data_IF_379236381904
#
_entry.id   IF_379236381904
#
_cell.length_a   1.000
_cell.length_b   1.000
_cell.length_c   1.000
_cell.angle_alpha   90.00
_cell.angle_beta   90.00
_cell.angle_gamma   90.00
#
_symmetry.space_group_name_H-M   'P 1'
#
loop_
_entity.id
_entity.type
_entity.pdbx_description
1 polymer ?
#
# COMPACT_ATOMS: atom_id res chain seq x y z
N UNK A 1 16.77 -41.88 -1.20
CA UNK A 1 15.46 -42.28 -0.64
C UNK A 1 15.61 -41.54 0.68
N UNK A 2 15.25 -40.02 -0.04
CA UNK A 2 15.09 -39.33 1.40
C UNK A 2 13.67 -38.27 1.47
N UNK A 3 12.83 -38.80 2.40
CA UNK A 3 12.04 -38.03 2.97
C UNK A 3 10.86 -36.81 2.64
N UNK A 4 10.07 -36.94 2.47
CA UNK A 4 9.20 -35.68 2.61
C UNK A 4 8.62 -35.27 4.25
N UNK A 5 9.32 -33.99 4.51
CA UNK A 5 8.70 -33.63 6.07
C UNK A 5 7.66 -32.61 5.90
N UNK A 6 6.36 -32.75 6.24
CA UNK A 6 5.04 -31.37 6.34
C UNK A 6 5.31 -31.33 7.82
N UNK A 7 5.57 -29.87 7.90
CA UNK A 7 5.22 -29.91 9.70
C UNK A 7 3.75 -28.34 10.01
N UNK A 8 2.85 -29.23 10.35
CA UNK A 8 1.62 -28.36 11.10
C UNK A 8 1.76 -29.17 12.62
N UNK A 9 2.49 -28.28 13.50
CA UNK A 9 1.37 -28.44 14.83
C UNK A 9 2.02 -27.89 15.65
N UNK A 10 1.86 -26.62 16.29
CA UNK A 10 2.02 -26.18 18.03
C UNK A 10 1.21 -27.16 18.91
N UNK A 11 1.54 -27.49 19.92
CA UNK A 11 1.08 -27.66 21.34
C UNK A 11 1.72 -27.34 21.98
N UNK A 12 1.56 -26.48 22.91
CA UNK A 12 2.14 -26.06 24.29
C UNK A 12 0.85 -26.39 25.34
N UNK A 13 1.33 -27.23 25.99
CA UNK A 13 0.59 -26.95 28.09
C UNK A 13 1.86 -27.24 29.18
N UNK A 14 1.70 -26.20 29.98
CA UNK A 14 2.09 -26.57 31.43
C UNK A 14 1.96 -24.97 31.90
N UNK A 15 0.95 -24.57 32.51
CA UNK A 15 0.25 -23.65 33.27
C UNK A 15 1.04 -23.62 34.47
N UNK A 16 1.43 -21.79 34.92
CA UNK A 16 1.74 -22.00 36.46
C UNK A 16 1.25 -20.24 36.21
N UNK A 17 0.92 -19.71 36.28
CA UNK A 17 0.63 -18.18 37.10
C UNK A 17 0.99 -17.25 36.11
N UNK A 18 0.12 -16.93 34.96
CA UNK A 18 0.67 -15.94 34.27
C UNK A 18 -0.01 -14.40 34.58
N UNK A 19 0.98 -13.49 34.51
CA UNK A 19 1.00 -11.59 34.23
C UNK A 19 -0.27 -11.72 33.11
N UNK A 20 -1.15 -11.52 33.25
CA UNK A 20 -1.87 -11.54 31.97
C UNK A 20 -1.78 -10.09 31.38
N UNK A 21 -1.12 -10.20 30.08
CA UNK A 21 -1.17 -8.44 29.26
C UNK A 21 -2.20 -8.49 28.93
N UNK A 22 -3.05 -7.25 29.71
CA UNK A 22 -4.20 -6.67 28.81
C UNK A 22 -4.37 -6.21 27.20
N UNK A 23 -4.25 -6.95 26.20
CA UNK A 23 -4.29 -5.90 24.86
C UNK A 23 -5.82 -5.81 25.22
N UNK A 24 -6.62 -4.94 24.53
CA UNK A 24 -7.66 -5.06 24.35
C UNK A 24 -8.66 -5.78 23.89
N UNK A 25 -9.62 -5.99 24.97
CA UNK A 25 -10.60 -7.50 24.75
C UNK A 25 -11.48 -7.30 23.20
N UNK A 26 -11.03 -8.20 22.19
CA UNK A 26 -11.72 -8.76 20.88
C UNK A 26 -12.43 -7.51 20.45
N UNK A 27 -11.71 -7.06 19.66
CA UNK A 27 -12.43 -5.73 18.47
C UNK A 27 -13.40 -6.60 17.36
N UNK A 28 -13.59 -7.92 17.77
CA UNK A 28 -14.07 -8.94 16.60
C UNK A 28 -16.08 -8.83 16.82
N UNK A 29 -16.64 -8.60 18.11
CA UNK A 29 -17.56 -9.18 17.96
C UNK A 29 -18.96 -8.02 17.85
N UNK A 30 -18.27 -6.87 17.38
CA UNK A 30 -19.47 -5.72 16.55
C UNK A 30 -19.24 -5.66 15.30
N UNK A 31 -18.48 -6.27 14.64
CA UNK A 31 -18.51 -6.94 13.29
C UNK A 31 -19.66 -7.82 12.37
N UNK A 32 -19.91 -9.04 13.62
CA UNK A 32 -20.79 -10.01 13.36
C UNK A 32 -21.83 -9.52 13.46
N UNK A 33 -22.85 -8.85 14.13
CA UNK A 33 -24.09 -8.41 14.15
C UNK A 33 -24.79 -7.37 13.19
N UNK A 34 -23.87 -7.03 12.39
CA UNK A 34 -24.62 -6.20 11.37
C UNK A 34 -24.60 -6.44 9.77
N UNK A 35 -24.75 -8.22 9.62
CA UNK A 35 -24.47 -9.09 8.97
C UNK A 35 -22.85 -8.89 8.05
N UNK A 36 -22.77 -9.66 6.91
CA UNK A 36 -21.25 -9.50 6.52
C UNK A 36 -21.36 -7.71 5.59
N UNK A 37 -20.00 -7.57 6.32
CA UNK A 37 -19.58 -5.87 5.97
C UNK A 37 -19.58 -5.89 4.19
N UNK A 38 -19.65 -4.85 3.67
CA UNK A 38 -19.24 -4.50 2.54
C UNK A 38 -17.82 -4.95 2.18
N UNK A 39 -17.72 -5.67 1.32
CA UNK A 39 -15.91 -5.89 0.56
C UNK A 39 -15.01 -4.86 1.02
N UNK A 40 -14.05 -4.22 1.82
CA UNK A 40 -13.50 -3.26 2.28
C UNK A 40 -11.77 -3.95 0.87
N UNK A 41 -11.45 -2.81 0.27
CA UNK A 41 -10.46 -2.92 -0.59
C UNK A 41 -9.19 -2.17 0.17
N UNK A 42 -8.80 -3.11 1.53
CA UNK A 42 -7.49 -2.80 1.89
C UNK A 42 -6.08 -3.09 1.48
N UNK A 43 -5.40 -2.88 1.10
CA UNK A 43 -3.63 -3.13 0.52
C UNK A 43 -2.96 -3.74 2.02
N UNK A 44 -3.17 -4.83 2.18
CA UNK A 44 -2.36 -5.66 3.24
C UNK A 44 -1.79 -6.57 2.37
N UNK A 45 0.19 -5.17 3.06
CA UNK A 45 1.16 -5.27 2.73
C UNK A 45 2.02 -6.88 3.63
N UNK A 46 1.63 -7.93 3.15
CA UNK A 46 2.47 -9.15 4.33
C UNK A 46 3.16 -9.59 2.73
N UNK A 47 4.42 -9.54 2.87
CA UNK A 47 6.00 -10.42 1.72
C UNK A 47 6.48 -11.30 2.79
N UNK A 48 7.10 -12.24 1.95
CA UNK A 48 7.57 -13.35 2.58
C UNK A 48 8.74 -13.96 2.27
N UNK A 49 10.17 -14.05 2.02
CA UNK A 49 11.29 -14.30 1.02
C UNK A 49 11.18 -16.06 1.43
N UNK A 50 11.63 -16.96 0.56
CA UNK A 50 12.17 -18.06 0.72
C UNK A 50 13.47 -17.67 1.98
N UNK A 51 13.53 -19.24 2.36
CA UNK A 51 14.97 -18.91 3.43
C UNK A 51 16.21 -18.98 2.33
N UNK A 52 17.00 -18.22 2.35
CA UNK A 52 18.71 -17.97 1.85
C UNK A 52 19.55 -18.43 2.58
N UNK A 53 20.67 -19.24 1.78
CA UNK A 53 21.91 -19.44 2.82
C UNK A 53 22.91 -18.35 2.57
N UNK A 54 23.52 -18.08 4.44
CA UNK A 54 24.38 -17.15 4.08
C UNK A 54 25.71 -17.66 3.17
N UNK A 55 27.20 -16.43 3.10
CA UNK A 55 27.86 -17.39 2.57
C UNK A 55 28.82 -16.98 3.91
N UNK A 56 30.15 -17.78 3.31
CA UNK A 56 30.86 -17.67 4.06
C UNK A 56 31.37 -16.96 5.49
N UNK A 57 31.10 -15.59 5.19
CA UNK A 57 31.32 -14.45 5.99
C UNK A 57 29.95 -14.31 6.71
N UNK A 58 29.33 -15.26 6.90
CA UNK A 58 27.50 -14.60 7.44
C UNK A 58 27.17 -13.41 6.95
N UNK A 59 26.98 -13.14 5.72
CA UNK A 59 26.44 -12.07 4.57
C UNK A 59 25.33 -12.57 3.60
N UNK A 60 24.68 -12.21 3.76
CA UNK A 60 23.03 -12.52 2.71
C UNK A 60 22.36 -11.34 2.33
N UNK A 61 21.69 -11.41 0.82
CA UNK A 61 21.36 -9.87 0.83
C UNK A 61 19.42 -10.78 0.25
N UNK A 62 18.36 -10.07 0.33
CA UNK A 62 17.24 -10.66 -0.10
C UNK A 62 16.35 -9.06 -0.20
N UNK A 63 16.01 -9.26 -1.51
CA UNK A 63 15.05 -8.03 -2.12
C UNK A 63 13.71 -8.34 -1.70
N UNK A 64 12.75 -7.57 -1.35
CA UNK A 64 11.38 -7.84 -1.22
C UNK A 64 10.81 -6.40 -2.05
N UNK A 65 10.13 -6.68 -2.85
CA UNK A 65 9.19 -6.14 -3.80
C UNK A 65 8.04 -5.66 -3.42
N UNK A 66 8.26 -4.14 -2.86
CA UNK A 66 7.08 -3.13 -1.88
C UNK A 66 6.35 -2.42 -3.29
N UNK A 67 5.51 -2.72 -2.85
CA UNK A 67 4.39 -2.02 -3.56
C UNK A 67 3.92 -0.68 -3.51
N UNK A 68 3.10 -0.24 -3.82
CA UNK A 68 2.56 1.50 -3.81
C UNK A 68 1.90 1.27 -1.81
N UNK A 69 2.70 1.75 -0.87
CA UNK A 69 2.85 1.55 0.29
C UNK A 69 3.35 3.00 1.10
N UNK A 70 2.05 3.39 2.07
CA UNK A 70 2.91 4.40 2.67
C UNK A 70 2.55 4.20 3.96
N UNK A 71 3.43 3.88 5.14
CA UNK A 71 3.49 3.67 6.45
C UNK A 71 4.74 2.97 7.04
N UNK A 72 4.49 2.37 7.95
CA UNK A 72 5.88 1.58 8.99
C UNK A 72 5.50 -0.09 8.42
N UNK A 73 6.97 -0.73 8.00
CA UNK A 73 6.90 -1.74 7.79
C UNK A 73 8.17 -2.12 8.75
N UNK A 74 7.68 -3.68 9.39
CA UNK A 74 8.59 -4.73 10.15
C UNK A 74 9.05 -5.49 9.46
N UNK A 75 10.22 -5.15 9.27
CA UNK A 75 11.16 -6.39 8.47
C UNK A 75 11.38 -7.59 10.13
N UNK A 76 11.26 -8.92 9.71
CA UNK A 76 11.82 -9.77 10.90
C UNK A 76 12.65 -10.91 10.43
N UNK A 77 12.99 -11.50 10.48
CA UNK A 77 14.57 -12.20 9.98
C UNK A 77 14.44 -13.44 11.05
N UNK A 78 14.64 -14.65 10.61
CA UNK A 78 14.93 -15.56 11.70
C UNK A 78 16.11 -16.68 10.92
N UNK A 79 16.91 -16.96 11.74
CA UNK A 79 18.21 -17.54 11.47
C UNK A 79 18.64 -18.71 12.14
N UNK A 80 19.17 -19.89 11.82
CA UNK A 80 18.83 -21.32 12.24
C UNK A 80 19.92 -22.43 12.20
N UNK A 81 20.93 -22.65 12.47
CA UNK A 81 21.88 -23.87 12.33
C UNK A 81 21.06 -25.28 12.93
N UNK A 82 22.05 -26.44 13.13
CA UNK A 82 21.22 -27.60 13.66
C UNK A 82 21.45 -26.87 15.07
N UNK A 83 22.46 -26.48 15.91
CA UNK A 83 22.12 -26.00 17.17
C UNK A 83 22.26 -24.83 17.38
N UNK A 84 22.16 -23.70 16.70
CA UNK A 84 21.85 -22.18 16.79
C UNK A 84 20.79 -21.63 16.42
N UNK A 85 19.90 -21.00 17.19
CA UNK A 85 18.82 -19.75 16.68
C UNK A 85 19.38 -18.83 17.01
N UNK A 86 18.63 -17.84 16.07
CA UNK A 86 18.33 -16.16 16.13
C UNK A 86 17.06 -15.73 15.70
N UNK A 87 16.50 -14.55 16.03
CA UNK A 87 15.97 -13.58 15.54
C UNK A 87 16.26 -11.88 15.22
N UNK A 88 15.86 -11.55 14.65
CA UNK A 88 16.05 -10.24 14.73
C UNK A 88 15.14 -9.63 13.91
N UNK A 89 14.55 -8.22 14.72
CA UNK A 89 13.43 -7.17 13.53
C UNK A 89 14.01 -6.01 13.54
N UNK A 90 13.60 -5.22 12.52
CA UNK A 90 13.44 -3.73 12.49
C UNK A 90 12.65 -3.11 11.86
N UNK A 91 12.47 -1.96 11.80
CA UNK A 91 11.51 -1.06 11.55
C UNK A 91 11.88 0.15 10.10
N UNK A 92 10.80 -0.30 9.17
CA UNK A 92 11.53 0.76 7.93
C UNK A 92 10.71 1.75 7.63
N UNK A 93 10.50 2.96 7.27
CA UNK A 93 9.13 3.84 7.15
C UNK A 93 9.33 3.91 5.59
N UNK A 94 8.28 3.82 4.66
CA UNK A 94 8.09 3.69 3.44
C UNK A 94 7.71 5.02 3.19
N UNK A 95 7.46 6.03 2.80
CA UNK A 95 6.65 7.00 2.25
C UNK A 95 7.52 7.82 1.08
N UNK A 96 5.86 8.00 0.24
CA UNK A 96 5.97 8.36 -0.80
C UNK A 96 6.46 10.06 -0.51
N UNK A 97 6.98 10.38 -1.53
CA UNK A 97 7.48 12.51 -1.22
C UNK A 97 6.19 13.19 -1.77
N UNK A 98 5.11 12.77 -2.22
CA UNK A 98 3.91 12.80 -2.76
C UNK A 98 3.15 11.91 -2.67
N UNK A 99 1.60 11.91 -2.32
CA UNK A 99 0.59 11.37 -1.71
C UNK A 99 -0.61 11.48 -2.96
N UNK A 100 -0.50 10.65 -3.96
CA UNK A 100 -1.91 11.10 -4.70
C UNK A 100 -2.77 9.87 -4.72
N UNK A 101 -4.29 10.57 -4.38
CA UNK A 101 -5.44 9.83 -3.77
C UNK A 101 -6.65 9.71 -4.76
N UNK A 102 -6.67 8.79 -5.44
CA UNK A 102 -8.47 8.80 -6.10
C UNK A 102 -9.64 8.77 -5.55
N UNK A 103 -10.32 9.43 -4.90
CA UNK A 103 -11.53 9.08 -4.57
C UNK A 103 -12.50 9.25 -5.42
N UNK A 104 -12.99 7.29 -5.96
CA UNK A 104 -13.93 7.32 -6.79
C UNK A 104 -15.58 6.30 -6.17
N UNK A 105 -16.20 6.57 -6.95
CA UNK A 105 -17.74 5.77 -6.18
C UNK A 105 -17.25 4.17 -6.88
N UNK A 106 -18.09 3.42 -6.04
CA UNK A 106 -17.89 1.71 -6.29
C UNK A 106 -18.30 1.60 -7.56
N UNK A 107 -19.49 2.30 -8.38
CA UNK A 107 -19.65 1.62 -9.60
C UNK A 107 -20.28 3.09 -10.10
N UNK A 108 -20.78 2.92 -11.20
CA UNK A 108 -21.93 4.44 -11.94
C UNK A 108 -22.14 3.66 -12.74
N UNK A 109 -23.54 3.90 -13.11
CA UNK A 109 -24.79 3.25 -13.78
C UNK A 109 -24.15 4.11 -15.22
N UNK A 110 -25.10 3.34 -16.53
CA UNK A 110 -24.38 4.18 -18.07
C UNK A 110 -25.58 5.21 -17.98
N UNK A 111 -24.61 6.34 -18.11
CA UNK A 111 -25.43 7.78 -18.31
C UNK A 111 -25.08 8.43 -17.34
N UNK A 112 -24.65 8.26 -16.05
CA UNK A 112 -24.72 8.98 -14.79
C UNK A 112 -22.99 9.55 -15.09
N UNK A 113 -23.05 11.05 -14.57
CA UNK A 113 -22.34 11.86 -14.18
C UNK A 113 -21.25 11.93 -13.02
N UNK A 114 -20.41 11.78 -12.56
CA UNK A 114 -19.52 11.89 -10.95
C UNK A 114 -18.58 13.03 -11.29
N UNK A 115 -18.35 13.50 -9.69
CA UNK A 115 -17.48 14.11 -10.08
C UNK A 115 -16.22 13.65 -8.74
N UNK A 116 -15.20 13.11 -9.56
CA UNK A 116 -13.94 12.62 -8.31
C UNK A 116 -13.41 13.65 -8.19
N UNK A 117 -12.51 13.37 -6.93
CA UNK A 117 -11.60 14.31 -6.65
C UNK A 117 -10.21 13.18 -6.19
N UNK A 118 -9.33 13.96 -6.49
CA UNK A 118 -7.98 13.08 -6.44
C UNK A 118 -7.18 14.46 -5.64
N UNK A 119 -7.07 13.66 -4.07
CA UNK A 119 -6.03 14.25 -3.43
C UNK A 119 -4.91 14.29 -3.48
N UNK A 120 -4.03 15.38 -3.87
CA UNK A 120 -2.14 15.16 -3.57
C UNK A 120 -2.22 15.77 -2.74
N UNK A 121 -0.92 15.06 -2.10
CA UNK A 121 -0.48 15.80 -0.69
C UNK A 121 1.13 15.79 -0.49
N UNK A 122 2.05 17.17 -0.06
CA UNK A 122 3.10 16.98 -0.22
C UNK A 122 3.47 16.90 0.61
N UNK A 123 4.17 15.77 1.00
CA UNK A 123 5.31 15.50 2.35
C UNK A 123 6.42 16.04 2.26
N UNK A 124 7.01 16.23 1.10
CA UNK A 124 8.42 16.90 1.43
C UNK A 124 8.86 18.44 1.60
N UNK A 125 9.83 18.57 2.58
CA UNK A 125 10.25 19.77 2.90
C UNK A 125 10.47 21.21 1.87
N UNK A 126 10.19 20.78 0.77
CA UNK A 126 10.44 21.57 -0.64
C UNK A 126 8.96 22.17 -1.36
N UNK A 127 8.18 23.25 -2.11
CA UNK A 127 7.28 23.13 -2.94
C UNK A 127 8.02 22.46 -4.20
N UNK A 128 6.75 22.12 -4.70
CA UNK A 128 6.72 21.10 -5.78
C UNK A 128 5.99 21.68 -7.02
N UNK A 129 6.48 21.65 -8.17
CA UNK A 129 5.54 21.45 -9.06
C UNK A 129 5.14 21.02 -9.97
N UNK A 130 3.83 20.22 -9.81
CA UNK A 130 3.65 18.38 -10.57
C UNK A 130 2.63 19.10 -11.72
N UNK A 131 2.62 18.56 -13.05
CA UNK A 131 2.18 18.20 -13.75
C UNK A 131 1.03 16.84 -13.68
N UNK A 132 -0.32 16.94 -13.66
CA UNK A 132 -0.79 16.02 -13.87
C UNK A 132 -1.97 15.56 -15.00
N UNK A 133 -1.28 14.48 -15.74
CA UNK A 133 -1.97 13.92 -16.69
C UNK A 133 -3.20 12.87 -16.54
N UNK A 134 -4.27 13.30 -17.21
CA UNK A 134 -4.99 12.26 -16.62
C UNK A 134 -5.80 11.47 -17.71
N UNK A 135 -5.91 10.51 -18.15
CA UNK A 135 -6.11 9.33 -19.16
C UNK A 135 -7.93 8.81 -18.59
N UNK A 136 -8.66 8.34 -19.43
CA UNK A 136 -9.87 7.17 -18.92
C UNK A 136 -9.76 6.62 -20.40
N UNK A 137 -10.31 5.32 -19.51
CA UNK A 137 -10.50 3.97 -20.87
C UNK A 137 -11.38 3.42 -20.26
N UNK A 138 -12.07 2.42 -21.35
CA UNK A 138 -13.37 1.82 -21.17
C UNK A 138 -14.77 2.03 -21.31
N UNK A 139 -15.57 2.15 -20.15
CA UNK A 139 -16.61 3.12 -20.40
C UNK A 139 -16.81 4.08 -19.82
N UNK A 140 -15.47 4.68 -19.13
CA UNK A 140 -15.61 6.25 -18.29
C UNK A 140 -15.18 7.02 -19.74
N UNK A 141 -15.32 8.23 -19.64
CA UNK A 141 -14.64 9.49 -20.09
C UNK A 141 -14.39 10.73 -19.64
N UNK A 142 -13.30 11.22 -19.19
CA UNK A 142 -13.37 12.52 -18.85
C UNK A 142 -13.84 13.86 -19.60
N UNK A 143 -15.19 14.68 -18.79
CA UNK A 143 -15.85 15.71 -19.19
C UNK A 143 -15.06 17.13 -19.51
N UNK A 144 -14.19 17.27 -18.49
CA UNK A 144 -12.69 18.18 -18.85
C UNK A 144 -11.93 17.74 -19.25
N UNK A 145 -10.98 18.53 -19.74
CA UNK A 145 -9.48 18.62 -20.44
C UNK A 145 -8.53 18.37 -18.93
N UNK A 146 -7.10 17.51 -19.19
CA UNK A 146 -6.11 17.33 -18.02
C UNK A 146 -6.20 18.78 -17.14
N UNK A 147 -6.04 18.96 -15.69
CA UNK A 147 -5.45 19.83 -15.15
C UNK A 147 -4.52 20.54 -15.47
N UNK A 148 -4.66 21.87 -14.91
CA UNK A 148 -3.33 22.74 -15.13
C UNK A 148 -2.02 22.48 -13.99
N UNK A 149 -0.93 22.46 -14.40
CA UNK A 149 0.03 22.63 -13.44
C UNK A 149 -0.31 22.92 -12.31
N UNK A 150 0.26 22.10 -11.27
CA UNK A 150 -0.13 22.57 -9.69
C UNK A 150 0.94 22.78 -8.81
N UNK A 151 0.85 23.84 -8.46
CA UNK A 151 2.07 24.05 -7.16
C UNK A 151 1.75 23.72 -6.02
N UNK A 152 2.24 22.93 -4.96
CA UNK A 152 2.20 22.37 -3.65
C UNK A 152 3.04 22.71 -3.07
N UNK A 153 3.04 23.80 -1.66
CA UNK A 153 3.84 23.76 -0.57
C UNK A 153 3.86 22.50 0.16
N UNK A 154 5.36 22.81 1.05
CA UNK A 154 5.63 21.52 1.79
C UNK A 154 4.34 21.08 2.94
N UNK A 155 4.05 20.34 2.86
CA UNK A 155 2.91 19.94 3.97
C UNK A 155 1.58 20.21 3.36
N UNK A 156 1.36 20.73 2.10
CA UNK A 156 0.06 20.88 1.90
C UNK A 156 -0.33 20.30 0.89
N UNK A 157 -2.34 20.00 1.04
CA UNK A 157 -2.81 19.29 0.60
C UNK A 157 -3.30 20.31 -0.60
N UNK A 158 -3.74 19.56 -1.78
CA UNK A 158 -4.64 19.91 -2.35
C UNK A 158 -5.59 18.89 -3.28
N UNK A 159 -6.48 19.60 -3.66
CA UNK A 159 -7.87 18.69 -4.32
C UNK A 159 -8.56 18.89 -5.44
N UNK A 160 -8.12 18.36 -6.61
CA UNK A 160 -8.39 18.28 -7.93
C UNK A 160 -9.87 17.64 -8.34
N UNK A 161 -10.84 18.12 -8.84
CA UNK A 161 -12.09 17.42 -9.67
C UNK A 161 -11.58 17.17 -10.68
N UNK A 162 -12.23 15.47 -10.92
CA UNK A 162 -12.19 15.35 -12.13
C UNK A 162 -13.71 14.62 -12.71
N UNK A 163 -14.39 16.52 -13.37
CA UNK A 163 -15.87 15.17 -14.12
C UNK A 163 -15.57 14.20 -14.67
N UNK A 164 -16.57 12.96 -14.37
CA UNK A 164 -16.32 11.94 -15.69
C UNK A 164 -17.94 11.73 -15.67
N UNK A 165 -18.03 11.26 -16.82
CA UNK A 165 -19.67 10.34 -17.08
C UNK A 165 -19.17 8.48 -17.30
N UNK A 166 -19.99 8.04 -17.25
CA UNK A 166 -20.12 6.35 -17.50
C UNK A 166 -21.14 6.56 -18.84
N UNK A 167 -19.75 5.54 -19.85
CA UNK A 167 -20.33 5.50 -21.42
C UNK A 167 -21.70 4.31 -21.32
N UNK A 168 -22.47 3.98 -22.33
CA UNK A 168 -23.24 2.98 -22.69
C UNK A 168 -22.71 1.82 -22.48
N UNK A 169 -23.06 0.88 -21.91
CA UNK A 169 -22.97 -0.59 -21.59
C UNK A 169 -22.42 -1.45 -20.61
N UNK A 170 -22.13 -2.59 -20.69
CA UNK A 170 -22.05 -3.25 -19.02
C UNK A 170 -20.41 -3.71 -19.18
N UNK A 171 -19.54 -3.28 -18.14
CA UNK A 171 -17.98 -3.39 -18.06
C UNK A 171 -17.41 -2.75 -17.31
N UNK A 172 -16.34 -2.66 -17.31
CA UNK A 172 -15.24 -1.68 -16.78
C UNK A 172 -14.84 -0.70 -17.25
N UNK A 173 -14.66 0.76 -16.53
CA UNK A 173 -14.35 1.91 -16.78
C UNK A 173 -12.71 1.97 -15.78
N UNK A 174 -11.68 2.33 -16.34
CA UNK A 174 -10.17 2.71 -15.88
C UNK A 174 -10.15 4.16 -15.91
N UNK A 175 -9.59 4.98 -14.70
CA UNK A 175 -9.12 6.44 -15.12
C UNK A 175 -7.69 6.15 -14.66
N UNK A 176 -6.49 6.70 -15.46
CA UNK A 176 -5.02 6.67 -14.84
C UNK A 176 -4.68 7.78 -14.61
N UNK A 177 -3.69 8.62 -13.64
CA UNK A 177 -3.39 9.61 -13.26
C UNK A 177 -1.63 9.27 -13.42
N UNK A 178 -1.19 10.16 -14.20
CA UNK A 178 0.17 10.00 -14.18
C UNK A 178 0.68 11.46 -13.85
N UNK A 179 1.37 11.57 -12.42
CA UNK A 179 2.25 12.53 -11.92
C UNK A 179 3.64 12.97 -12.31
N UNK A 180 4.02 13.75 -12.86
CA UNK A 180 5.25 14.49 -13.08
C UNK A 180 5.79 15.49 -12.82
N UNK A 181 6.96 15.87 -12.36
CA UNK A 181 7.66 17.24 -11.87
C UNK A 181 7.85 16.98 -10.70
N UNK A 182 7.95 15.99 -10.18
CA UNK A 182 8.63 16.00 -8.51
C UNK A 182 10.03 16.24 -8.80
N UNK A 183 10.68 17.14 -7.89
CA UNK A 183 11.81 17.72 -7.31
C UNK A 183 12.01 16.68 -5.88
N UNK A 184 12.88 15.65 -6.13
CA UNK A 184 13.27 15.09 -4.63
C UNK A 184 14.75 15.20 -4.57
N UNK A 185 14.95 15.15 -3.05
CA UNK A 185 16.26 15.75 -2.44
C UNK A 185 17.17 14.48 -2.74
N UNK A 186 18.44 15.03 -3.76
CA UNK A 186 19.38 13.67 -3.98
C UNK A 186 19.42 13.69 -5.50
N UNK A 187 18.30 13.64 -6.40
CA UNK A 187 18.11 13.70 -7.55
C UNK A 187 19.22 14.42 -8.85
N UNK A 188 20.27 14.39 -8.25
CA UNK A 188 21.37 15.05 -9.30
C UNK A 188 20.46 14.54 -10.54
N UNK A 189 20.21 14.85 -11.68
CA UNK A 189 19.78 14.45 -12.54
C UNK A 189 21.34 14.45 -13.98
N UNK A 190 22.16 12.72 -13.50
CA UNK A 190 23.09 13.06 -14.54
C UNK A 190 22.42 13.25 -16.14
N UNK A 191 23.19 14.36 -16.24
CA UNK A 191 23.40 14.48 -17.95
C UNK A 191 23.91 13.91 -18.96
#
# INVERSE_FOLDING_TARGET
MAQTFTIFTVRLLKVRGVWQLCVSGGDGDELKRGGKPPVNHVNIVAQQALPVTLNEQGEGSVTLPIGDFNGELRVMAQAWTADDFGSNESKVIVAAPVIAELNMPRFMASGDTSRLTLDITNLTDKPQKLNVALTASGLLELVSDSPAAVELAPGVRTTLFIPVRALPGYGDGEIQATISGLALPGENRCR
#
